data_IF_702761425075
#
_entry.id   IF_702761425075
#
_cell.length_a   1.000
_cell.length_b   1.000
_cell.length_c   1.000
_cell.angle_alpha   90.00
_cell.angle_beta   90.00
_cell.angle_gamma   90.00
#
_symmetry.space_group_name_H-M   'P 1'
#
loop_
_entity.id
_entity.type
_entity.pdbx_description
1 polymer ?
#
# COMPACT_ATOMS: atom_id res chain seq x y z
N UNK A 1 32.01 20.33 27.20
CA UNK A 1 31.27 20.76 26.45
C UNK A 1 30.30 19.84 25.75
N UNK A 2 28.71 20.47 26.13
CA UNK A 2 27.85 19.17 25.05
C UNK A 2 27.70 20.06 23.68
N UNK A 3 28.37 19.45 22.67
CA UNK A 3 27.89 19.48 21.51
C UNK A 3 26.86 18.58 21.09
N UNK A 4 25.63 19.27 20.80
CA UNK A 4 24.57 19.23 20.13
C UNK A 4 24.24 18.75 18.84
N UNK A 5 24.54 17.99 18.11
CA UNK A 5 24.61 18.37 17.09
C UNK A 5 23.01 17.96 16.24
N UNK A 6 21.73 18.53 15.73
CA UNK A 6 21.06 18.17 15.22
C UNK A 6 21.10 18.48 13.84
N UNK A 7 21.67 17.40 12.82
CA UNK A 7 21.66 17.21 11.79
C UNK A 7 19.73 17.48 10.93
N UNK A 8 19.49 18.11 10.84
CA UNK A 8 18.26 18.43 9.62
C UNK A 8 19.01 17.49 8.52
N UNK A 9 19.09 16.84 8.16
CA UNK A 9 18.92 15.67 6.70
C UNK A 9 18.43 15.05 6.72
N UNK A 10 17.16 14.74 5.98
CA UNK A 10 16.38 13.54 5.21
C UNK A 10 17.16 12.65 4.09
N UNK A 11 18.43 12.50 4.69
CA UNK A 11 18.68 11.13 3.78
C UNK A 11 18.66 9.81 4.37
N UNK A 12 17.94 8.67 3.66
CA UNK A 12 17.26 7.70 3.73
C UNK A 12 18.95 7.37 3.97
N UNK A 13 18.68 6.18 4.95
CA UNK A 13 20.19 5.61 5.76
C UNK A 13 19.88 4.11 5.46
N UNK A 14 21.02 3.65 4.84
CA UNK A 14 20.53 2.47 4.21
C UNK A 14 21.03 1.12 5.27
N UNK A 15 21.70 1.47 6.17
CA UNK A 15 21.95 0.54 7.44
C UNK A 15 20.83 0.15 8.71
N UNK A 16 19.47 1.28 8.60
CA UNK A 16 19.15 1.84 9.84
C UNK A 16 18.34 2.47 9.18
N UNK A 17 16.49 1.57 9.99
CA UNK A 17 15.15 2.17 9.89
C UNK A 17 14.84 3.90 10.67
N UNK A 18 15.59 4.78 10.27
CA UNK A 18 15.56 6.12 10.98
C UNK A 18 13.99 6.57 11.26
N UNK A 19 13.55 6.57 12.60
CA UNK A 19 12.16 7.06 12.57
C UNK A 19 11.58 6.50 12.93
N UNK A 20 11.68 4.86 12.94
CA UNK A 20 11.05 4.25 13.45
C UNK A 20 10.36 3.84 15.58
N UNK A 21 11.74 3.58 15.52
CA UNK A 21 11.27 3.76 16.94
C UNK A 21 10.57 5.09 17.79
N UNK A 22 9.78 4.99 17.83
CA UNK A 22 8.82 5.77 19.51
C UNK A 22 9.60 5.94 20.97
N UNK A 23 10.18 5.18 21.27
CA UNK A 23 10.86 5.01 22.52
C UNK A 23 11.43 6.20 23.03
N UNK A 24 11.46 6.75 24.33
CA UNK A 24 11.97 7.77 24.70
C UNK A 24 13.42 7.10 25.12
N UNK A 25 13.79 5.61 25.14
CA UNK A 25 14.61 5.41 25.40
C UNK A 25 14.82 4.25 24.65
N UNK A 26 15.43 3.75 23.81
CA UNK A 26 15.71 2.87 22.09
C UNK A 26 16.65 3.35 21.56
N UNK A 27 16.78 2.21 20.39
CA UNK A 27 17.20 2.78 19.29
C UNK A 27 16.49 2.55 18.00
N UNK A 28 16.72 3.22 16.90
CA UNK A 28 16.40 2.71 15.43
C UNK A 28 16.22 1.23 15.42
N UNK A 29 15.54 0.35 14.48
CA UNK A 29 15.88 -0.94 14.28
C UNK A 29 16.62 -1.09 13.11
N UNK A 30 17.45 -2.00 12.92
CA UNK A 30 18.70 -2.28 12.03
C UNK A 30 17.87 -2.84 10.47
N UNK A 31 18.17 -2.48 9.51
CA UNK A 31 17.78 -3.26 7.93
C UNK A 31 18.65 -4.38 8.11
N UNK A 32 17.84 -5.34 7.81
CA UNK A 32 18.43 -6.74 7.40
C UNK A 32 18.62 -7.75 5.99
N UNK A 33 18.89 -8.21 6.13
CA UNK A 33 18.87 -8.94 4.40
C UNK A 33 17.84 -9.25 4.16
N UNK A 34 17.28 -9.11 2.60
CA UNK A 34 16.26 -9.82 2.33
C UNK A 34 15.55 -10.93 2.45
N UNK A 35 16.29 -11.69 2.47
CA UNK A 35 15.85 -13.38 3.06
C UNK A 35 15.28 -13.23 4.57
N UNK A 36 15.79 -12.38 5.46
CA UNK A 36 14.74 -12.48 6.42
C UNK A 36 13.28 -12.13 6.78
N UNK A 37 13.38 -11.21 5.41
CA UNK A 37 11.59 -10.74 5.45
C UNK A 37 11.06 -11.58 5.04
N UNK A 38 9.34 -12.18 5.18
CA UNK A 38 8.66 -12.64 4.80
C UNK A 38 8.69 -12.35 3.15
N UNK A 39 8.16 -13.41 2.08
CA UNK A 39 8.16 -13.22 1.03
C UNK A 39 6.99 -12.21 0.37
N UNK A 40 6.08 -12.21 0.90
CA UNK A 40 4.96 -11.46 1.17
C UNK A 40 5.54 -9.65 1.24
N UNK A 41 6.20 -9.10 1.37
CA UNK A 41 6.80 -8.21 1.47
C UNK A 41 6.99 -7.60 -0.22
N UNK A 42 7.54 -8.41 -0.54
CA UNK A 42 8.07 -8.17 -2.13
C UNK A 42 6.76 -8.12 -3.00
N UNK A 43 5.63 -8.58 -2.46
CA UNK A 43 4.86 -8.23 -3.37
C UNK A 43 3.95 -6.95 -3.44
N UNK A 44 3.94 -6.52 -2.33
CA UNK A 44 3.27 -4.72 -2.00
C UNK A 44 3.69 -4.11 -3.28
N UNK A 45 4.83 -4.01 -3.55
CA UNK A 45 4.89 -2.69 -4.71
C UNK A 45 4.09 -3.35 -6.02
N UNK A 46 3.39 -4.75 -6.00
CA UNK A 46 3.21 -4.62 -7.30
C UNK A 46 1.44 -4.08 -7.11
N UNK A 47 1.81 -2.87 -8.53
CA UNK A 47 0.23 -2.43 -8.75
C UNK A 47 -0.86 -3.02 -9.01
N UNK A 48 -1.98 -3.51 -7.88
CA UNK A 48 -2.96 -4.29 -7.76
C UNK A 48 -3.59 -3.92 -9.05
N UNK A 49 -4.82 -5.06 -9.84
CA UNK A 49 -5.01 -4.95 -11.22
C UNK A 49 -6.28 -3.81 -11.27
N UNK A 50 -6.52 -3.34 -12.12
CA UNK A 50 -7.14 -2.29 -12.79
C UNK A 50 -8.24 -2.75 -12.54
N UNK A 51 -9.63 -2.11 -13.01
CA UNK A 51 -11.21 -2.11 -13.11
C UNK A 51 -11.32 -2.96 -14.10
N UNK A 52 -10.34 -2.21 -15.26
CA UNK A 52 -10.79 -3.20 -16.89
C UNK A 52 -9.93 -4.38 -16.76
N UNK A 53 -9.32 -4.70 -16.35
CA UNK A 53 -8.24 -6.04 -16.24
C UNK A 53 -9.30 -6.96 -14.84
N UNK A 54 -9.86 -6.78 -14.12
CA UNK A 54 -10.36 -7.05 -13.27
C UNK A 54 -12.17 -7.55 -14.16
N UNK A 55 -12.48 -6.90 -15.08
CA UNK A 55 -13.85 -6.86 -15.45
C UNK A 55 -13.93 -7.75 -16.62
N UNK A 56 -12.44 -8.36 -16.76
CA UNK A 56 -12.09 -8.95 -18.26
C UNK A 56 -11.71 -10.49 -17.80
N UNK A 57 -11.28 -10.56 -16.77
CA UNK A 57 -10.95 -11.55 -16.17
C UNK A 57 -11.90 -12.41 -15.43
N UNK A 58 -12.90 -11.85 -14.96
CA UNK A 58 -13.87 -12.32 -13.92
C UNK A 58 -15.65 -11.50 -14.90
N UNK A 59 -16.27 -12.55 -14.84
CA UNK A 59 -17.58 -12.35 -15.31
C UNK A 59 -18.50 -12.42 -14.27
N UNK A 60 -19.40 -11.55 -14.06
CA UNK A 60 -20.68 -11.39 -12.83
C UNK A 60 -21.05 -12.85 -12.17
N UNK A 61 -20.86 -14.14 -13.31
CA UNK A 61 -21.39 -14.72 -12.47
C UNK A 61 -20.47 -15.73 -12.21
N UNK A 62 -19.28 -15.39 -12.02
CA UNK A 62 -18.19 -16.25 -11.87
C UNK A 62 -18.44 -16.63 -10.03
N UNK A 63 -18.20 -18.09 -10.01
CA UNK A 63 -18.20 -18.62 -8.31
C UNK A 63 -17.29 -17.91 -7.46
N UNK A 64 -17.62 -17.42 -6.78
CA UNK A 64 -16.76 -16.82 -5.44
C UNK A 64 -15.68 -18.13 -4.74
N UNK A 65 -14.29 -18.08 -4.79
CA UNK A 65 -13.72 -18.74 -4.19
C UNK A 65 -13.01 -18.37 -3.13
N UNK A 66 -11.71 -18.80 -2.56
CA UNK A 66 -10.82 -18.38 -1.96
C UNK A 66 -9.50 -17.60 -2.67
N UNK A 67 -9.34 -18.03 -3.43
CA UNK A 67 -8.35 -17.69 -5.00
C UNK A 67 -9.00 -16.14 -5.17
N UNK A 68 -9.89 -15.95 -5.58
CA UNK A 68 -10.32 -14.96 -6.72
C UNK A 68 -11.39 -13.85 -5.33
N UNK A 69 -11.69 -14.54 -4.55
CA UNK A 69 -12.08 -13.65 -3.44
C UNK A 69 -11.73 -11.60 -3.03
N UNK A 70 -10.22 -11.58 -3.08
CA UNK A 70 -9.64 -10.54 -3.28
C UNK A 70 -9.54 -9.61 -4.53
N UNK A 71 -9.47 -9.80 -6.04
CA UNK A 71 -9.79 -9.69 -6.87
C UNK A 71 -11.11 -9.24 -7.23
N UNK A 72 -12.14 -9.68 -6.84
CA UNK A 72 -13.58 -9.87 -6.82
C UNK A 72 -13.65 -8.70 -5.82
N UNK A 73 -13.56 -8.73 -4.61
CA UNK A 73 -13.59 -7.91 -4.00
C UNK A 73 -13.37 -6.35 -4.19
N UNK A 74 -12.00 -5.91 -4.89
CA UNK A 74 -11.62 -5.54 -5.48
C UNK A 74 -12.47 -4.46 -6.66
N UNK A 75 -12.43 -5.42 -7.46
CA UNK A 75 -13.42 -5.23 -8.52
C UNK A 75 -14.90 -4.58 -8.23
N UNK A 76 -15.50 -4.99 -7.18
CA UNK A 76 -17.06 -4.24 -6.42
C UNK A 76 -16.52 -2.94 -6.14
N UNK A 77 -15.33 -2.63 -5.42
CA UNK A 77 -14.54 -1.41 -4.68
C UNK A 77 -14.55 -0.61 -5.73
N UNK A 78 -13.85 -1.03 -6.99
CA UNK A 78 -13.39 0.19 -7.62
C UNK A 78 -14.85 0.41 -8.77
N UNK A 79 -15.68 -0.28 -8.78
CA UNK A 79 -16.96 -0.09 -9.96
C UNK A 79 -17.56 1.39 -8.78
N UNK A 80 -18.26 0.95 -7.11
CA UNK A 80 -18.40 1.81 -6.49
C UNK A 80 -17.58 3.10 -6.75
N UNK A 81 -16.89 3.12 -6.38
CA UNK A 81 -15.70 4.13 -6.91
C UNK A 81 -16.12 4.71 -7.58
N UNK A 82 -16.23 4.18 -8.95
CA UNK A 82 -16.01 4.49 -10.00
C UNK A 82 -17.75 5.66 -10.15
N UNK A 83 -18.64 5.24 -9.96
CA UNK A 83 -19.79 5.62 -10.05
C UNK A 83 -20.20 6.85 -9.16
N UNK A 84 -19.66 6.69 -7.69
CA UNK A 84 -19.84 7.78 -6.96
C UNK A 84 -19.01 9.02 -7.22
N UNK A 85 -17.83 8.47 -8.35
CA UNK A 85 -17.16 9.74 -8.72
C UNK A 85 -18.06 10.54 -9.64
N UNK A 86 -18.66 9.71 -10.48
CA UNK A 86 -19.78 10.14 -12.06
C UNK A 86 -21.03 10.76 -11.47
N UNK A 87 -21.69 10.85 -10.34
CA UNK A 87 -22.33 11.15 -9.52
C UNK A 87 -22.41 12.28 -9.27
N UNK A 88 -20.74 12.22 -8.28
CA UNK A 88 -20.21 13.51 -7.41
C UNK A 88 -19.90 14.86 -8.99
N UNK A 89 -19.79 13.88 -10.08
CA UNK A 89 -19.06 14.91 -11.62
C UNK A 89 -21.06 15.15 -12.45
N UNK A 90 -21.62 14.59 -12.06
CA UNK A 90 -23.28 15.10 -12.54
C UNK A 90 -23.63 16.14 -11.61
N UNK A 91 -22.97 15.85 -10.06
CA UNK A 91 -23.83 17.02 -9.36
C UNK A 91 -22.86 18.20 -9.14
N UNK A 92 -21.64 18.32 -9.46
CA UNK A 92 -21.05 19.20 -9.55
C UNK A 92 -21.32 20.28 -10.79
N UNK A 93 -21.84 19.92 -11.92
CA UNK A 93 -22.25 20.39 -12.89
C UNK A 93 -23.77 21.09 -12.85
N UNK A 94 -24.29 21.04 -11.97
CA UNK A 94 -25.82 21.49 -11.72
C UNK A 94 -25.48 22.63 -10.38
#
# INVERSE_FOLDING_TARGET
>A
MIVGAVSGASSVSETTATGVNYFKTGEDPPLKADSEYPDWLWTIPEPPSSLFTLERKYSDDDVLTDENYEDIQRMVKLQNIREIKDLNAIKAKK
#
